data_IF_520967757211
#
_entry.id   IF_520967757211
#
_cell.length_a   1.000
_cell.length_b   1.000
_cell.length_c   1.000
_cell.angle_alpha   90.00
_cell.angle_beta   90.00
_cell.angle_gamma   90.00
#
_symmetry.space_group_name_H-M   'P 1'
#
loop_
_entity.id
_entity.type
_entity.pdbx_description
1 polymer ?
#
# COMPACT_ATOMS: atom_id res chain seq x y z
N UNK A 1 -0.38 -4.39 13.96
CA UNK A 1 -0.91 -5.01 12.80
C UNK A 1 -2.09 -3.89 11.66
N UNK A 2 -2.73 -3.39 12.53
CA UNK A 2 -3.89 -2.06 11.59
C UNK A 2 -3.06 -1.15 10.85
N UNK A 3 -2.36 -0.64 11.90
CA UNK A 3 -1.23 0.34 11.13
C UNK A 3 -0.59 -0.41 9.88
N UNK A 4 -0.36 -1.71 10.05
CA UNK A 4 0.95 -2.15 9.17
C UNK A 4 0.35 -2.41 7.97
N UNK A 5 -0.90 -3.02 7.81
CA UNK A 5 -1.94 -3.38 6.52
C UNK A 5 -1.86 -2.66 5.73
N UNK A 6 -1.95 -1.04 5.84
CA UNK A 6 -1.96 -0.16 3.98
C UNK A 6 -0.81 -0.23 3.67
N UNK A 7 0.35 -0.17 4.53
CA UNK A 7 1.88 0.25 4.53
C UNK A 7 2.29 -1.12 3.94
N UNK A 8 1.70 -2.42 3.97
CA UNK A 8 2.45 -3.77 4.00
C UNK A 8 1.47 -4.02 2.51
N UNK A 9 0.44 -3.55 2.16
CA UNK A 9 -0.33 -4.05 0.70
C UNK A 9 0.21 -3.41 0.18
N UNK A 10 0.99 -1.79 0.21
CA UNK A 10 1.08 -0.60 -1.23
C UNK A 10 2.74 -1.03 -1.30
N UNK A 11 3.25 -1.37 -0.13
CA UNK A 11 4.45 -2.08 -0.36
C UNK A 11 4.73 -2.98 -1.59
N UNK A 12 4.02 -3.97 -1.12
CA UNK A 12 4.11 -5.26 -1.98
C UNK A 12 3.54 -4.94 -3.38
N UNK A 13 2.18 -3.86 -3.46
CA UNK A 13 1.92 -3.43 -4.66
C UNK A 13 2.94 -2.65 -5.66
N UNK A 14 4.27 -2.03 -5.25
CA UNK A 14 5.62 -1.53 -5.39
C UNK A 14 6.33 -2.86 -5.77
N UNK A 15 6.47 -3.32 -5.42
CA UNK A 15 7.09 -4.60 -5.32
C UNK A 15 7.17 -5.11 -6.95
N UNK A 16 5.71 -5.05 -7.21
CA UNK A 16 5.25 -5.35 -8.18
C UNK A 16 5.72 -4.88 -9.67
N UNK A 17 5.66 -3.84 -9.76
CA UNK A 17 5.36 -2.72 -10.42
C UNK A 17 7.30 -2.25 -10.50
N UNK A 18 8.30 -1.99 -9.61
CA UNK A 18 9.27 -1.98 -9.72
C UNK A 18 9.80 -3.44 -10.03
N UNK A 19 9.45 -4.63 -9.68
CA UNK A 19 10.36 -5.88 -10.35
C UNK A 19 10.11 -5.70 -11.70
N UNK A 20 9.40 -4.57 -12.25
CA UNK A 20 8.80 -5.07 -13.59
C UNK A 20 9.80 -3.56 -14.63
N UNK A 21 10.49 -2.96 -13.92
CA UNK A 21 11.00 -1.60 -13.79
C UNK A 21 10.30 -0.75 -14.22
N UNK A 22 9.19 -0.63 -13.81
CA UNK A 22 8.23 0.33 -13.99
C UNK A 22 8.29 1.17 -12.21
N UNK A 23 8.71 2.29 -12.04
CA UNK A 23 8.65 3.36 -10.72
C UNK A 23 7.16 3.84 -10.29
N UNK A 24 6.45 3.84 -9.43
CA UNK A 24 5.85 4.49 -9.14
C UNK A 24 5.05 4.78 -8.09
N UNK A 25 5.38 6.08 -7.78
CA UNK A 25 4.96 7.03 -7.16
C UNK A 25 3.62 7.57 -7.02
N UNK A 26 3.04 6.81 -8.00
CA UNK A 26 1.32 7.00 -7.85
C UNK A 26 0.76 6.01 -6.53
N UNK A 27 1.31 5.48 -6.03
CA UNK A 27 1.19 4.63 -5.07
C UNK A 27 -0.19 5.48 -3.98
N UNK A 28 1.09 6.34 -3.71
CA UNK A 28 -0.07 7.40 -2.65
C UNK A 28 -1.84 7.56 -3.33
N UNK A 29 -1.57 8.29 -4.51
CA UNK A 29 -2.52 8.50 -5.12
C UNK A 29 -3.71 7.55 -5.66
N UNK A 30 -3.23 6.29 -5.95
CA UNK A 30 -4.09 5.01 -5.99
C UNK A 30 -4.73 4.47 -4.67
N UNK A 31 -4.09 4.79 -3.71
CA UNK A 31 -4.84 4.48 -2.33
C UNK A 31 -5.97 5.25 -2.23
N UNK A 32 -5.41 6.77 -2.06
CA UNK A 32 -6.36 7.58 -1.46
C UNK A 32 -7.88 7.86 -2.40
N UNK A 33 -7.32 7.48 -4.28
CA UNK A 33 -8.78 6.81 -5.16
C UNK A 33 -9.43 5.88 -4.72
N UNK A 34 -8.76 4.67 -4.54
CA UNK A 34 -9.12 3.60 -3.92
C UNK A 34 -9.91 3.74 -2.44
N UNK A 35 -9.21 4.57 -1.78
CA UNK A 35 -10.34 4.64 -0.34
C UNK A 35 -11.69 5.77 -0.50
N UNK A 36 -11.78 6.70 -1.13
CA UNK A 36 -12.61 7.36 -2.06
C UNK A 36 -13.71 6.57 -2.22
N UNK A 37 -13.22 5.76 -3.19
CA UNK A 37 -14.29 4.71 -4.11
C UNK A 37 -15.19 3.93 -3.42
N UNK A 38 -14.23 2.94 -2.79
CA UNK A 38 -14.39 2.37 -1.37
C UNK A 38 -15.80 3.01 -0.34
N UNK A 39 -15.59 4.00 0.62
CA UNK A 39 -16.43 4.73 1.17
C UNK A 39 -17.23 4.90 0.23
N UNK A 40 -17.47 5.54 -1.01
CA UNK A 40 -17.96 5.78 -1.36
C UNK A 40 -19.74 5.29 -1.82
N UNK A 41 -18.95 3.47 -2.27
CA UNK A 41 -19.93 2.87 -2.74
C UNK A 41 -20.45 1.91 -1.44
N UNK A 42 -19.37 1.81 -0.33
CA UNK A 42 -20.25 1.16 0.70
C UNK A 42 -20.78 1.79 1.69
N UNK A 43 -21.04 3.16 1.18
CA UNK A 43 -22.07 4.00 1.94
C UNK A 43 -23.48 4.12 1.35
N UNK A 44 -23.44 3.78 -0.35
CA UNK A 44 -24.74 4.71 -1.47
C UNK A 44 -25.19 2.37 -1.12
N UNK A 45 -24.16 1.90 -0.85
CA UNK A 45 -24.99 -0.14 -1.06
C UNK A 45 -25.37 -0.76 0.39
N UNK A 46 -24.47 0.09 1.21
CA UNK A 46 -24.59 -0.85 2.74
C UNK A 46 -23.31 -2.42 2.88
N UNK A 47 -22.51 -2.12 1.59
CA UNK A 47 -21.88 -3.34 1.55
C UNK A 47 -20.29 -3.16 1.84
N UNK A 48 -19.57 -3.47 2.31
CA UNK A 48 -18.30 -3.10 2.29
C UNK A 48 -17.25 -3.73 1.24
N UNK A 49 -17.88 -4.97 0.88
CA UNK A 49 -17.42 -5.75 -0.34
C UNK A 49 -17.58 -5.57 -1.65
N UNK A 50 -19.03 -4.49 -1.60
CA UNK A 50 -19.23 -3.86 -2.73
C UNK A 50 -18.10 -2.52 -2.96
N UNK A 51 -18.20 -1.93 -1.83
CA UNK A 51 -16.50 -0.63 -1.85
C UNK A 51 -15.52 -1.14 -1.84
N UNK A 52 -14.81 -2.76 -1.33
CA UNK A 52 -13.51 -3.01 -1.67
C UNK A 52 -13.65 -3.50 -2.97
N UNK A 53 -14.67 -4.08 -3.98
CA UNK A 53 -14.71 -4.28 -5.30
C UNK A 53 -14.48 -2.71 -5.83
N UNK A 54 -15.09 -1.56 -5.71
CA UNK A 54 -15.21 -0.21 -6.38
C UNK A 54 -14.06 0.17 -6.13
N UNK A 55 -13.01 0.11 -4.93
CA UNK A 55 -11.90 0.79 -4.44
C UNK A 55 -10.62 0.27 -5.06
N UNK A 56 -10.75 -0.96 -5.49
CA UNK A 56 -10.34 -1.77 -6.54
C UNK A 56 -10.17 -1.46 -8.04
N UNK A 57 -11.65 -1.06 -8.22
CA UNK A 57 -11.63 -0.13 -9.60
C UNK A 57 -10.97 0.86 -9.77
N UNK A 58 -11.08 1.58 -9.08
CA UNK A 58 -10.57 3.26 -9.02
C UNK A 58 -9.10 3.09 -9.05
N UNK A 59 -8.44 2.38 -7.87
CA UNK A 59 -7.14 2.30 -8.10
C UNK A 59 -6.65 1.59 -9.38
N UNK A 60 -7.28 0.53 -10.20
CA UNK A 60 -6.99 -0.36 -11.43
C UNK A 60 -6.78 1.28 -12.28
N UNK A 61 -7.86 1.71 -12.53
CA UNK A 61 -8.66 2.96 -13.16
C UNK A 61 -6.97 3.91 -13.21
N UNK A 62 -6.16 4.43 -11.84
CA UNK A 62 -5.52 4.99 -12.09
C UNK A 62 -3.83 4.26 -12.29
N UNK A 63 -3.96 2.97 -11.96
CA UNK A 63 -2.95 2.25 -12.56
C UNK A 63 -2.81 2.14 -14.07
N UNK A 64 -3.73 1.93 -14.82
CA UNK A 64 -3.91 1.57 -16.46
C UNK A 64 -3.74 2.87 -16.98
N UNK A 65 -4.34 4.33 -16.34
CA UNK A 65 -3.08 5.70 -16.07
C UNK A 65 -1.95 5.57 -16.73
N UNK A 66 -1.38 5.38 -15.58
CA UNK A 66 -0.07 5.05 -15.20
C UNK A 66 0.81 4.16 -16.40
N UNK A 67 0.09 2.85 -15.96
CA UNK A 67 0.56 1.68 -17.32
C UNK A 67 0.99 2.78 -18.63
N UNK A 68 -0.54 3.24 -19.33
CA UNK A 68 -0.43 3.94 -20.23
C UNK A 68 0.59 5.42 -20.67
N UNK A 69 0.71 6.31 -19.41
CA UNK A 69 1.33 7.00 -19.91
C UNK A 69 2.85 6.80 -19.90
N UNK A 70 3.44 5.58 -18.59
CA UNK A 70 4.90 5.10 -18.65
C UNK A 70 5.13 4.07 -20.03
N UNK A 71 4.25 3.21 -19.98
CA UNK A 71 4.45 2.09 -21.04
C UNK A 71 4.10 2.39 -22.21
N UNK A 72 3.19 2.68 -22.60
CA UNK A 72 2.32 3.16 -24.19
C UNK A 72 3.33 4.42 -24.66
N UNK A 73 2.94 5.38 -24.02
CA UNK A 73 3.45 6.90 -24.34
C UNK A 73 4.80 7.14 -23.86
N UNK A 74 5.53 6.14 -23.20
CA UNK A 74 7.17 6.12 -22.74
C UNK A 74 7.34 7.42 -22.08
N UNK A 75 6.27 8.34 -21.19
CA UNK A 75 6.30 9.35 -20.72
C UNK A 75 7.18 9.15 -19.37
N UNK A 76 7.79 9.89 -18.51
CA UNK A 76 8.57 9.99 -17.30
C UNK A 76 7.74 9.38 -16.36
N UNK A 77 8.11 8.23 -15.69
CA UNK A 77 7.17 7.47 -14.92
C UNK A 77 7.35 8.33 -13.45
N UNK A 78 8.47 8.76 -12.87
CA UNK A 78 8.39 9.83 -11.55
C UNK A 78 6.90 10.59 -12.06
N UNK A 79 7.52 11.91 -13.29
CA UNK A 79 6.49 12.95 -13.24
C UNK A 79 4.73 12.21 -13.65
N UNK A 80 4.93 11.23 -13.74
CA UNK A 80 3.33 10.72 -14.27
C UNK A 80 2.52 9.93 -12.84
N UNK A 81 3.81 9.21 -12.03
CA UNK A 81 3.25 8.89 -10.80
C UNK A 81 2.76 10.38 -10.06
N UNK A 82 3.46 10.96 -10.18
CA UNK A 82 3.17 12.44 -9.17
C UNK A 82 1.91 12.97 -9.89
N UNK A 83 1.53 13.36 -10.90
CA UNK A 83 0.44 13.43 -11.58
C UNK A 83 -0.47 13.22 -11.32
N UNK A 84 -0.32 11.30 -11.05
CA UNK A 84 -1.75 10.59 -10.68
C UNK A 84 -1.82 11.46 -9.14
N UNK A 85 -0.94 11.40 -8.28
CA UNK A 85 -0.97 11.85 -6.78
C UNK A 85 -1.73 13.03 -6.94
N UNK A 86 -1.58 14.01 -7.39
CA UNK A 86 -2.66 15.54 -7.69
C UNK A 86 -3.94 15.43 -8.56
N UNK A 87 -4.23 14.33 -9.26
CA UNK A 87 -5.09 14.09 -9.79
C UNK A 87 -5.75 13.77 -8.74
N UNK A 88 -5.85 12.05 -8.08
CA UNK A 88 -6.27 11.59 -7.06
C UNK A 88 -6.86 12.47 -5.76
N UNK A 89 -6.26 13.66 -5.37
CA UNK A 89 -5.90 14.48 -4.02
C UNK A 89 -7.58 15.82 -4.51
N UNK A 90 -7.08 15.76 -6.01
CA UNK A 90 -8.73 17.13 -6.28
C UNK A 90 -9.55 16.51 -6.66
N UNK A 91 -9.27 15.19 -7.39
CA UNK A 91 -10.86 14.67 -7.88
C UNK A 91 -11.50 14.05 -6.79
N UNK A 92 -10.60 13.49 -5.81
CA UNK A 92 -11.60 12.90 -4.24
C UNK A 92 -12.46 13.78 -3.44
N UNK A 93 -11.95 15.11 -3.62
CA UNK A 93 -12.31 16.05 -2.57
C UNK A 93 -13.63 17.08 -3.48
N UNK A 94 -13.01 17.47 -4.64
CA UNK A 94 -14.30 17.62 -5.88
C UNK A 94 -15.32 16.76 -5.86
N UNK A 95 -15.41 15.46 -6.07
CA UNK A 95 -16.59 14.45 -6.38
C UNK A 95 -16.69 14.17 -4.83
N UNK A 96 -16.66 14.09 -3.56
CA UNK A 96 -16.51 13.87 -2.59
C UNK A 96 -17.93 15.37 -2.03
N UNK A 97 -17.40 16.91 -2.48
CA UNK A 97 -17.76 17.72 -2.08
C UNK A 97 -19.13 17.86 -3.26
N UNK A 98 -19.03 17.46 -4.26
CA UNK A 98 -20.36 17.48 -5.14
C UNK A 98 -21.13 16.15 -4.94
N UNK A 99 -21.03 14.96 -4.05
CA UNK A 99 -21.57 14.14 -4.05
C UNK A 99 -22.83 13.90 -3.05
N UNK A 100 -21.66 14.56 -1.62
CA UNK A 100 -22.00 14.45 -1.05
C UNK A 100 -22.11 15.64 0.09
N UNK A 101 -21.50 16.54 -0.48
CA UNK A 101 -21.34 18.05 0.55
C UNK A 101 -21.00 17.90 1.91
N UNK A 102 -20.13 17.06 2.02
CA UNK A 102 -19.46 17.33 3.75
C UNK A 102 -17.90 17.22 3.26
N UNK A 103 -17.32 18.38 2.18
CA UNK A 103 -15.87 19.16 2.27
C UNK A 103 -14.58 18.41 1.41
N UNK A 104 -15.51 17.15 0.97
CA UNK A 104 -14.74 16.29 0.30
C UNK A 104 -14.75 15.10 0.95
N UNK A 105 -15.57 15.08 2.28
CA UNK A 105 -15.46 13.81 3.08
C UNK A 105 -16.89 13.03 2.51
N UNK A 106 -16.50 11.41 3.22
CA UNK A 106 -18.13 10.35 2.97
C UNK A 106 -18.41 10.65 3.85
N UNK A 107 -20.09 10.38 4.16
CA UNK A 107 -20.38 9.75 5.56
C UNK A 107 -20.27 8.73 6.20
N UNK A 108 -20.01 8.72 7.47
CA UNK A 108 -19.45 7.81 8.31
C UNK A 108 -20.47 6.31 8.08
N UNK A 109 -19.54 5.43 7.14
CA UNK A 109 -20.30 3.98 7.10
C UNK A 109 -20.35 3.42 8.22
N UNK A 110 -21.37 2.33 8.66
CA UNK A 110 -22.33 1.76 9.65
C UNK A 110 -22.69 0.39 9.44
N UNK A 111 -22.65 -0.57 10.10
CA UNK A 111 -23.19 -1.86 9.78
C UNK A 111 -22.50 -2.38 8.98
N UNK A 112 -23.22 -3.54 7.64
CA UNK A 112 -22.38 -4.05 7.26
C UNK A 112 -21.33 -2.98 5.91
N UNK A 113 -21.47 -1.83 5.84
CA UNK A 113 -20.88 -0.80 4.89
C UNK A 113 -19.31 -1.24 5.55
N UNK A 114 -18.96 -1.18 6.69
CA UNK A 114 -17.72 -1.64 7.22
C UNK A 114 -17.03 -3.27 7.59
N UNK A 115 -15.78 -3.68 7.15
CA UNK A 115 -15.41 -4.52 7.80
C UNK A 115 -15.26 -4.59 9.27
N UNK A 116 -15.88 -5.55 9.71
CA UNK A 116 -15.97 -5.79 11.25
C UNK A 116 -14.77 -6.54 11.59
N UNK A 117 -14.51 -6.16 12.76
CA UNK A 117 -13.25 -7.10 13.10
C UNK A 117 -13.96 -8.88 13.21
N UNK A 118 -13.16 -9.74 12.98
CA UNK A 118 -13.00 -11.07 13.40
C UNK A 118 -12.35 -11.96 14.65
N UNK A 119 -13.44 -12.14 15.73
CA UNK A 119 -12.43 -13.09 16.73
C UNK A 119 -12.08 -14.46 16.47
N UNK A 120 -11.12 -14.43 16.19
CA UNK A 120 -10.82 -15.86 16.50
C UNK A 120 -11.22 -16.44 17.21
N UNK A 121 -11.32 -18.01 17.25
CA UNK A 121 -11.67 -19.19 18.07
C UNK A 121 -10.80 -18.98 19.12
N UNK A 122 -10.83 -19.68 20.86
CA UNK A 122 -9.93 -19.26 21.60
C UNK A 122 -9.35 -18.32 21.91
N UNK A 123 -9.64 -17.24 21.45
CA UNK A 123 -9.22 -15.88 21.99
C UNK A 123 -9.40 -15.44 23.34
N UNK A 124 -10.94 -15.54 23.72
CA UNK A 124 -11.31 -15.06 24.76
C UNK A 124 -10.71 -16.27 26.00
N UNK A 125 -10.58 -17.15 25.59
CA UNK A 125 -10.29 -18.65 26.62
C UNK A 125 -8.52 -18.49 26.72
N UNK A 126 -7.43 -17.96 26.25
CA UNK A 126 -6.59 -18.18 26.01
C UNK A 126 -6.27 -16.37 26.62
N UNK A 127 -6.66 -15.09 26.80
CA UNK A 127 -6.56 -13.78 27.16
C UNK A 127 -6.04 -13.98 28.33
N UNK A 128 -5.82 -14.70 29.15
CA UNK A 128 -5.55 -15.04 31.06
C UNK A 128 -4.37 -15.23 30.73
N UNK A 129 -3.81 -16.20 30.16
CA UNK A 129 -2.46 -16.97 29.61
C UNK A 129 -1.41 -15.88 29.28
N UNK A 130 -0.13 -16.08 30.82
CA UNK A 130 0.47 -14.76 30.18
C UNK A 130 1.34 -15.07 29.06
N UNK A 131 1.55 -13.53 28.72
CA UNK A 131 2.77 -13.67 27.19
C UNK A 131 1.76 -14.19 25.95
N UNK A 132 1.09 -15.34 26.14
CA UNK A 132 0.50 -15.74 24.73
C UNK A 132 -0.95 -15.05 24.86
N UNK A 133 -1.96 -14.96 25.93
CA UNK A 133 -2.79 -14.67 25.45
C UNK A 133 -2.93 -12.95 24.90
N UNK A 134 -2.51 -11.79 25.69
CA UNK A 134 -2.11 -10.89 24.93
C UNK A 134 -1.36 -10.63 23.50
N UNK A 135 -0.18 -11.77 23.27
CA UNK A 135 -0.28 -11.78 21.61
C UNK A 135 -1.54 -12.31 20.64
N UNK A 136 -2.12 -13.25 21.22
CA UNK A 136 -2.96 -14.26 20.70
C UNK A 136 -4.01 -13.55 20.93
N UNK A 137 -4.54 -12.86 21.67
CA UNK A 137 -6.11 -12.05 21.84
C UNK A 137 -5.90 -10.39 21.45
N UNK A 138 -4.79 -9.63 21.56
CA UNK A 138 -4.57 -8.79 21.67
C UNK A 138 -4.32 -8.13 19.93
N UNK A 139 -3.30 -9.27 19.80
CA UNK A 139 -2.09 -8.39 18.10
C UNK A 139 -3.11 -9.27 17.29
N UNK A 140 -3.25 -10.45 17.27
CA UNK A 140 -3.36 -11.66 16.02
C UNK A 140 -5.04 -11.36 15.84
N UNK A 141 -6.12 -11.75 16.84
CA UNK A 141 -7.80 -12.00 16.82
C UNK A 141 -7.74 -9.99 16.93
N UNK A 142 -9.17 -9.88 16.73
CA UNK A 142 -9.88 -8.88 16.35
C UNK A 142 -9.60 -7.70 15.57
N UNK A 143 -8.64 -8.26 14.45
CA UNK A 143 -8.47 -7.42 13.06
C UNK A 143 -9.45 -7.90 12.06
N UNK A 144 -9.67 -7.23 11.09
CA UNK A 144 -10.64 -6.93 9.91
C UNK A 144 -9.90 -8.18 8.71
N UNK A 145 -10.81 -8.95 8.47
CA UNK A 145 -10.95 -10.09 6.95
C UNK A 145 -9.50 -9.49 6.18
N UNK A 146 -9.25 -8.28 5.98
CA UNK A 146 -8.12 -7.21 4.79
C UNK A 146 -7.29 -7.10 5.43
N UNK A 147 -6.80 -7.67 7.25
CA UNK A 147 -5.33 -7.72 8.10
C UNK A 147 -4.72 -9.02 7.43
N UNK A 148 -5.91 -9.90 7.57
CA UNK A 148 -5.26 -10.98 7.21
C UNK A 148 -5.00 -12.04 5.83
N UNK A 149 -5.95 -11.18 4.85
CA UNK A 149 -5.60 -10.94 3.47
C UNK A 149 -4.07 -10.27 2.85
N UNK A 150 -3.58 -9.74 3.79
CA UNK A 150 -2.34 -8.60 3.56
C UNK A 150 -1.01 -9.72 3.90
N UNK A 151 -1.39 -10.18 4.93
CA UNK A 151 -0.26 -11.02 5.50
C UNK A 151 -0.38 -12.61 4.54
N UNK A 152 -1.70 -12.56 4.24
CA UNK A 152 -1.45 -13.87 3.01
C UNK A 152 -0.78 -13.25 1.89
N UNK A 153 -0.88 -12.27 1.45
CA UNK A 153 -0.47 -11.29 0.26
C UNK A 153 1.20 -12.00 0.20
N UNK A 154 1.72 -11.80 1.58
CA UNK A 154 3.17 -11.76 1.60
C UNK A 154 3.58 -13.63 0.88
N UNK A 155 3.25 -14.59 1.49
CA UNK A 155 3.86 -15.61 0.94
C UNK A 155 3.64 -15.74 -0.61
N UNK A 156 1.98 -15.49 -0.71
CA UNK A 156 1.86 -15.26 -2.26
C UNK A 156 2.49 -14.53 -2.84
N UNK A 157 3.08 -13.70 -2.91
CA UNK A 157 4.02 -12.56 -3.46
C UNK A 157 4.97 -13.31 -3.62
N UNK A 158 5.73 -14.13 -2.94
CA UNK A 158 7.05 -14.30 -2.58
C UNK A 158 7.21 -15.79 -3.88
N UNK A 159 5.94 -16.45 -3.02
CA UNK A 159 5.85 -17.67 -4.46
C UNK A 159 5.08 -16.94 -5.89
N UNK A 160 4.73 -16.27 -6.04
CA UNK A 160 4.34 -15.96 -7.67
C UNK A 160 5.99 -14.96 -8.09
N UNK A 161 6.70 -14.34 -7.03
CA UNK A 161 7.54 -14.00 -7.61
C UNK A 161 8.92 -14.59 -7.83
N UNK A 162 9.00 -15.96 -7.17
CA UNK A 162 10.34 -16.52 -6.84
C UNK A 162 10.00 -18.20 -7.57
N UNK A 163 9.16 -18.83 -7.52
CA UNK A 163 8.52 -19.70 -7.70
C UNK A 163 7.76 -20.09 -9.32
N UNK A 164 7.53 -19.21 -9.39
CA UNK A 164 6.37 -18.79 -10.99
C UNK A 164 7.77 -18.70 -11.86
N UNK A 165 6.62 -19.17 -12.90
CA UNK A 165 7.31 -18.68 -14.21
C UNK A 165 7.33 -17.10 -14.77
N UNK A 166 5.70 -16.58 -14.04
CA UNK A 166 5.41 -15.27 -14.63
C UNK A 166 6.69 -14.12 -13.42
N UNK A 167 7.25 -15.16 -12.65
CA UNK A 167 7.97 -14.20 -11.57
C UNK A 167 9.34 -14.05 -12.21
N UNK A 168 9.68 -15.32 -12.81
CA UNK A 168 11.21 -15.17 -13.16
C UNK A 168 11.26 -14.06 -14.37
N UNK A 169 10.12 -14.29 -15.32
CA UNK A 169 9.94 -13.47 -16.61
C UNK A 169 9.68 -12.03 -16.04
N UNK A 170 9.14 -11.56 -14.81
CA UNK A 170 8.83 -10.59 -14.31
C UNK A 170 10.08 -9.76 -13.84
N UNK A 171 10.90 -10.11 -13.10
CA UNK A 171 12.03 -10.06 -13.03
C UNK A 171 13.14 -9.64 -13.48
N UNK A 172 13.01 -10.45 -14.57
CA UNK A 172 14.05 -10.75 -15.83
C UNK A 172 13.55 -9.24 -16.62
N UNK A 173 12.46 -8.82 -16.65
CA UNK A 173 12.08 -7.56 -17.73
C UNK A 173 12.86 -6.57 -16.23
N UNK A 174 12.77 -6.34 -15.45
CA UNK A 174 13.76 -5.37 -14.39
C UNK A 174 14.69 -5.43 -14.79
N UNK A 175 15.56 -6.49 -14.92
CA UNK A 175 17.20 -6.39 -15.35
C UNK A 175 17.61 -5.96 -16.59
N UNK A 176 17.09 -7.12 -17.45
CA UNK A 176 17.13 -6.60 -19.07
C UNK A 176 15.96 -7.15 -20.06
N UNK A 177 15.23 -5.79 -19.85
CA UNK A 177 14.10 -6.03 -21.03
C UNK A 177 14.42 -6.45 -22.34
N UNK A 178 15.49 -6.33 -22.93
CA UNK A 178 15.51 -6.79 -24.16
C UNK A 178 16.27 -8.10 -24.72
N UNK A 179 16.87 -8.65 -23.32
CA UNK A 179 16.67 -10.63 -22.89
C UNK A 179 15.47 -11.50 -23.26
N UNK A 180 14.41 -10.27 -22.65
CA UNK A 180 13.15 -10.92 -22.38
C UNK A 180 12.74 -10.45 -24.08
N UNK A 181 12.90 -9.88 -24.34
CA UNK A 181 12.27 -9.75 -25.73
C UNK A 181 12.84 -10.29 -26.99
N UNK A 182 13.96 -10.79 -27.17
CA UNK A 182 14.85 -11.84 -27.80
C UNK A 182 14.19 -12.73 -27.58
N UNK A 183 14.23 -13.53 -26.10
CA UNK A 183 13.44 -14.74 -25.91
C UNK A 183 11.90 -15.20 -26.49
N UNK A 184 11.43 -14.17 -27.18
CA UNK A 184 10.22 -14.20 -27.76
C UNK A 184 8.76 -13.91 -26.31
N UNK A 185 9.06 -13.14 -25.10
CA UNK A 185 7.87 -12.66 -24.17
C UNK A 185 8.12 -11.35 -24.54
N UNK A 186 6.74 -10.74 -24.45
CA UNK A 186 6.21 -9.37 -24.22
C UNK A 186 6.52 -9.02 -23.28
N UNK A 187 7.68 -7.87 -23.09
CA UNK A 187 7.68 -6.99 -22.44
C UNK A 187 6.42 -5.85 -21.66
N UNK A 188 5.89 -5.49 -22.62
CA UNK A 188 4.73 -4.37 -22.67
C UNK A 188 3.76 -5.28 -21.91
N UNK A 189 3.59 -6.54 -22.32
CA UNK A 189 2.44 -7.43 -21.53
C UNK A 189 2.35 -7.38 -20.09
N UNK A 190 4.06 -8.12 -19.95
CA UNK A 190 4.42 -7.81 -18.35
C UNK A 190 4.33 -6.94 -17.70
N UNK A 191 4.99 -5.75 -18.16
CA UNK A 191 5.26 -4.30 -17.07
C UNK A 191 2.97 -4.11 -16.95
N UNK A 192 2.69 -4.03 -17.97
CA UNK A 192 1.07 -4.06 -17.54
C UNK A 192 0.04 -4.86 -16.57
N UNK A 193 0.82 -6.33 -16.67
CA UNK A 193 0.49 -6.86 -15.57
C UNK A 193 1.07 -6.37 -14.34
N UNK A 194 2.19 -6.39 -14.07
CA UNK A 194 2.38 -5.74 -12.75
C UNK A 194 1.81 -4.30 -12.12
N UNK A 195 1.49 -3.57 -13.66
CA UNK A 195 1.02 -2.11 -12.99
C UNK A 195 -0.44 -2.79 -12.29
N UNK A 196 -1.43 -3.67 -13.06
CA UNK A 196 -2.49 -3.70 -12.95
C UNK A 196 -2.38 -4.87 -11.49
N UNK A 197 -1.68 -5.43 -10.99
CA UNK A 197 -1.33 -5.85 -9.61
C UNK A 197 -1.03 -4.60 -8.64
N UNK A 198 -0.26 -4.07 -8.90
CA UNK A 198 0.00 -3.25 -8.45
C UNK A 198 -1.47 -2.49 -8.07
N UNK A 199 -1.99 -2.00 -8.66
CA UNK A 199 -3.83 -1.26 -8.90
C UNK A 199 -4.46 -2.20 -7.83
N UNK A 200 -4.49 -3.52 -7.94
CA UNK A 200 -5.37 -4.28 -6.81
C UNK A 200 -4.76 -4.45 -5.70
N UNK A 201 -4.28 -4.04 -5.28
CA UNK A 201 -3.18 -4.37 -3.97
C UNK A 201 -3.08 -2.98 -3.09
N UNK A 202 -3.03 -1.84 -4.39
CA UNK A 202 -3.29 -0.45 -3.74
C UNK A 202 -4.69 -0.29 -3.52
N UNK A 203 -5.86 -1.07 -4.50
CA UNK A 203 -6.94 -1.20 -4.15
C UNK A 203 -7.14 -1.41 -3.02
N UNK A 204 -6.81 -2.84 -2.54
CA UNK A 204 -7.26 -3.24 -1.22
C UNK A 204 -6.50 -2.35 -0.10
N UNK A 205 -5.61 -1.91 -0.24
CA UNK A 205 -5.19 -0.99 1.01
C UNK A 205 -5.50 0.71 0.87
N UNK A 206 -6.21 0.81 0.07
CA UNK A 206 -7.32 2.20 0.65
C UNK A 206 -8.45 2.00 0.91
N UNK A 207 -9.22 0.60 0.07
CA UNK A 207 -10.56 0.20 0.86
C UNK A 207 -10.28 -0.24 2.10
N UNK A 208 -9.43 -0.51 2.73
CA UNK A 208 -8.77 -0.83 4.45
C UNK A 208 -8.77 0.21 5.20
N UNK A 209 -8.33 1.40 4.58
CA UNK A 209 -8.02 2.62 4.87
C UNK A 209 -9.13 2.96 5.79
N UNK A 210 -10.28 3.04 4.66
CA UNK A 210 -11.42 3.57 4.47
C UNK A 210 -12.93 2.99 5.39
N UNK A 211 -12.43 1.51 4.91
CA UNK A 211 -13.93 0.61 5.42
C UNK A 211 -13.47 -0.07 6.74
N UNK A 212 -11.95 -0.30 7.09
CA UNK A 212 -11.91 -1.08 7.95
C UNK A 212 -10.80 -0.44 9.13
N UNK A 213 -10.02 0.53 9.02
CA UNK A 213 -9.23 1.42 9.68
C UNK A 213 -10.27 2.18 10.50
N UNK A 214 -10.82 3.53 9.28
CA UNK A 214 -11.86 4.29 9.55
C UNK A 214 -12.96 4.11 9.69
N UNK A 215 -14.05 4.71 9.68
CA UNK A 215 -15.50 4.56 9.27
C UNK A 215 -15.87 5.45 7.56
N UNK A 216 -15.41 5.59 6.58
CA UNK A 216 -15.39 6.66 5.87
C UNK A 216 -14.01 7.21 5.21
N UNK A 217 -13.99 7.78 4.55
CA UNK A 217 -13.48 8.57 3.77
C UNK A 217 -13.59 9.81 4.46
N UNK A 218 -11.79 10.58 4.62
CA UNK A 218 -11.41 11.63 4.93
C UNK A 218 -10.62 12.42 4.17
N UNK A 219 -10.53 13.87 3.68
CA UNK A 219 -9.41 14.55 2.97
C UNK A 219 -8.20 14.07 3.18
N UNK A 220 -7.00 13.68 2.13
CA UNK A 220 -5.74 13.28 2.13
C UNK A 220 -5.39 12.09 3.47
N UNK A 221 -6.21 11.14 3.88
CA UNK A 221 -6.39 10.50 4.47
C UNK A 221 -5.17 9.04 4.70
N UNK A 222 -4.80 9.06 3.24
CA UNK A 222 -3.65 7.82 3.13
C UNK A 222 -2.57 8.62 3.61
N UNK A 223 -1.92 10.31 3.58
CA UNK A 223 -1.24 10.59 4.54
C UNK A 223 0.57 10.53 4.42
N UNK A 224 0.85 9.80 3.02
CA UNK A 224 1.97 9.97 2.82
C UNK A 224 2.72 8.39 2.74
N UNK A 225 1.28 7.55 3.43
CA UNK A 225 1.67 5.84 3.15
C UNK A 225 1.99 5.39 2.40
N UNK A 226 1.70 5.64 0.92
CA UNK A 226 1.84 4.98 -0.29
C UNK A 226 3.44 5.92 -0.12
N UNK A 227 4.46 6.93 -0.06
CA UNK A 227 5.88 7.18 0.04
C UNK A 227 6.04 6.48 0.82
N UNK A 228 5.98 6.07 2.41
CA UNK A 228 6.83 5.28 3.54
C UNK A 228 6.57 4.15 2.96
N UNK A 229 5.37 3.30 2.17
CA UNK A 229 5.03 2.14 1.50
C UNK A 229 6.84 1.67 0.44
N UNK A 230 7.05 2.75 -0.28
CA UNK A 230 8.10 2.79 -1.43
C UNK A 230 9.97 3.03 -0.21
N UNK A 231 9.44 3.87 0.50
CA UNK A 231 10.31 3.66 1.71
C UNK A 231 10.98 1.94 2.51
N UNK A 232 9.66 1.75 2.63
CA UNK A 232 9.86 0.14 3.42
C UNK A 232 10.27 -0.65 1.87
N UNK A 233 10.00 -0.34 0.80
CA UNK A 233 10.14 -1.26 -0.33
C UNK A 233 11.89 -1.51 -0.40
N UNK A 234 12.42 -0.04 -0.38
CA UNK A 234 14.23 -0.07 -0.49
C UNK A 234 14.93 -0.93 0.53
N UNK A 235 14.16 -0.72 2.12
CA UNK A 235 14.38 -1.04 3.31
C UNK A 235 14.49 -2.82 3.09
N UNK A 236 13.46 -3.42 2.45
CA UNK A 236 13.10 -4.41 2.39
C UNK A 236 14.06 -5.26 1.51
N UNK A 237 14.74 -4.44 0.23
CA UNK A 237 15.62 -4.74 -0.77
C UNK A 237 15.00 -5.74 -1.63
N UNK A 238 13.47 -4.93 -2.20
CA UNK A 238 12.33 -5.88 -2.80
C UNK A 238 12.36 -7.53 -2.68
N UNK A 239 11.96 -7.76 -1.45
CA UNK A 239 12.38 -9.14 -0.86
C UNK A 239 10.64 -9.16 0.27
N UNK A 240 9.86 -10.30 -0.31
CA UNK A 240 8.77 -9.94 -0.08
C UNK A 240 8.55 -9.87 1.81
N UNK A 241 9.33 -10.86 2.55
CA UNK A 241 9.30 -11.40 4.07
C UNK A 241 10.04 -10.12 4.61
N UNK A 242 11.24 -9.35 4.14
CA UNK A 242 11.47 -8.42 4.32
C UNK A 242 10.84 -7.01 4.40
N UNK A 243 9.77 -7.32 3.55
CA UNK A 243 8.64 -6.11 3.43
C UNK A 243 7.81 -6.27 4.45
N UNK A 244 7.41 -7.25 4.84
CA UNK A 244 6.42 -7.23 6.10
C UNK A 244 7.58 -6.89 7.34
N UNK A 245 8.89 -7.33 7.66
CA UNK A 245 9.40 -6.50 8.63
C UNK A 245 9.40 -5.18 9.02
N UNK A 246 9.84 -4.78 7.45
CA UNK A 246 9.79 -2.90 7.36
C UNK A 246 8.76 -2.41 7.37
N UNK A 247 7.42 -2.87 6.92
CA UNK A 247 6.15 -2.43 7.29
C UNK A 247 5.78 -2.47 8.51
N UNK A 248 5.91 -3.93 9.50
CA UNK A 248 5.69 -3.42 10.62
C UNK A 248 6.45 -3.08 11.56
N UNK A 249 7.61 -2.25 11.25
CA UNK A 249 8.32 -1.38 11.81
C UNK A 249 8.28 -0.15 11.91
N UNK A 250 7.65 0.03 10.59
CA UNK A 250 6.94 1.67 9.97
C UNK A 250 5.73 1.92 11.21
N UNK A 251 4.74 0.31 11.14
CA UNK A 251 3.83 0.32 11.86
C UNK A 251 3.56 0.38 13.34
N UNK A 252 4.74 0.23 13.79
CA UNK A 252 4.89 -0.01 15.12
C UNK A 252 5.71 1.62 15.78
N UNK A 253 6.14 1.99 14.73
CA UNK A 253 6.32 3.30 15.51
C UNK A 253 5.13 4.17 15.43
N UNK A 254 4.50 4.00 14.19
CA UNK A 254 3.14 4.85 14.19
C UNK A 254 1.94 4.85 15.40
N UNK A 255 2.11 3.64 16.07
CA UNK A 255 1.24 2.66 16.77
C UNK A 255 2.02 3.49 17.99
N UNK A 256 3.16 3.57 18.15
CA UNK A 256 3.79 4.12 19.35
C UNK A 256 3.58 5.32 19.67
N UNK A 257 4.03 6.87 18.36
CA UNK A 257 3.00 7.98 18.13
C UNK A 257 1.62 8.40 18.50
N UNK A 258 1.11 7.18 18.12
CA UNK A 258 -0.44 7.40 18.58
C UNK A 258 -0.57 7.30 19.97
N UNK A 259 0.07 6.32 20.41
CA UNK A 259 -0.21 5.65 22.39
C UNK A 259 0.66 6.93 23.12
N UNK A 260 1.37 7.84 22.78
CA UNK A 260 2.24 8.60 23.48
C UNK A 260 2.40 9.53 22.61
N UNK A 261 1.07 10.42 22.09
CA UNK A 261 1.77 11.52 21.48
C UNK A 261 2.35 12.92 22.06
N UNK A 262 2.22 12.98 23.58
CA UNK A 262 2.70 13.97 24.29
C UNK A 262 3.79 13.03 25.75
N UNK A 263 4.79 12.85 25.33
CA UNK A 263 5.68 11.75 26.18
C UNK A 263 6.35 13.28 26.96
N UNK A 264 5.82 12.82 28.22
CA UNK A 264 6.60 13.88 29.31
C UNK A 264 7.58 12.72 29.82
N UNK A 265 8.26 13.54 29.89
CA UNK A 265 10.09 12.95 30.65
C UNK A 265 10.03 13.42 32.25
N UNK A 266 9.67 14.33 32.52
CA UNK A 266 9.44 14.88 33.56
C UNK A 266 10.27 16.56 33.45
N UNK A 267 11.39 16.63 32.71
CA UNK A 267 11.91 17.81 32.66
C UNK A 267 11.45 18.29 31.21
N UNK A 268 11.31 17.29 30.26
CA UNK A 268 11.04 17.92 28.78
C UNK A 268 9.89 17.05 28.40
N UNK A 269 8.76 17.96 27.68
CA UNK A 269 7.55 17.24 27.12
C UNK A 269 7.96 17.63 26.11
N UNK A 270 8.03 15.87 25.36
CA UNK A 270 8.57 15.58 23.63
C UNK A 270 6.49 15.72 23.20
N UNK A 271 6.48 17.21 22.38
CA UNK A 271 5.08 17.41 21.31
C UNK A 271 4.80 16.55 20.54
N UNK A 272 3.67 15.89 20.38
CA UNK A 272 3.14 15.01 19.08
C UNK A 272 3.93 15.55 17.35
N UNK A 273 3.85 16.55 17.34
CA UNK A 273 4.73 16.43 16.03
C UNK A 273 6.12 15.63 15.66
N UNK A 274 6.90 15.99 17.18
CA UNK A 274 8.04 15.32 17.12
C UNK A 274 7.57 13.87 16.97
N UNK A 275 6.72 13.22 17.71
CA UNK A 275 6.35 11.99 18.20
C UNK A 275 5.87 11.14 16.37
N UNK A 276 4.95 12.48 15.31
CA UNK A 276 4.56 11.91 14.53
C UNK A 276 5.89 11.63 13.14
N UNK A 277 7.06 12.29 13.35
CA UNK A 277 8.03 12.31 12.89
C UNK A 277 8.79 11.27 13.22
N UNK A 278 8.79 10.45 14.02
CA UNK A 278 9.65 9.21 14.08
C UNK A 278 9.69 8.16 13.25
N UNK A 279 8.54 7.91 12.16
CA UNK A 279 8.73 7.03 11.53
C UNK A 279 10.02 7.59 10.10
N UNK A 280 9.66 9.01 9.93
CA UNK A 280 10.62 9.54 9.09
C UNK A 280 12.17 9.93 9.92
N UNK A 281 12.40 10.29 10.85
CA UNK A 281 13.36 10.16 11.42
C UNK A 281 14.41 8.72 11.55
N UNK A 282 13.70 7.40 11.51
CA UNK A 282 14.42 6.09 11.58
C UNK A 282 14.62 5.89 10.50
N UNK A 283 14.10 6.03 9.33
CA UNK A 283 13.83 5.65 8.06
C UNK A 283 15.57 6.60 7.78
N UNK A 284 15.52 7.70 8.18
CA UNK A 284 17.07 8.62 7.58
C UNK A 284 17.88 7.51 8.39
N UNK A 285 18.27 7.55 9.68
CA UNK A 285 18.61 6.70 10.42
C UNK A 285 19.13 5.24 9.94
N UNK A 286 18.44 4.30 9.61
CA UNK A 286 18.71 3.26 8.74
C UNK A 286 19.20 3.55 7.40
N UNK A 287 19.02 4.03 6.87
CA UNK A 287 19.01 4.44 5.28
C UNK A 287 21.14 4.67 5.25
N UNK A 288 21.18 6.54 6.25
CA UNK A 288 22.49 6.19 6.33
C UNK A 288 23.09 5.34 7.11
N UNK A 289 23.22 4.65 8.12
CA UNK A 289 23.63 3.67 9.05
C UNK A 289 24.04 1.95 8.36
N UNK A 290 22.99 1.44 7.89
CA UNK A 290 22.76 0.28 8.44
C UNK A 290 22.16 -0.63 7.27
N UNK A 291 21.49 -0.13 6.23
CA UNK A 291 20.98 -1.13 5.32
C UNK A 291 21.75 -1.61 4.09
N UNK A 292 22.74 -1.05 4.05
CA UNK A 292 24.46 -1.41 2.93
C UNK A 292 23.90 -0.81 1.55
N UNK A 293 24.27 -1.19 0.69
CA UNK A 293 23.85 -1.00 -0.97
C UNK A 293 22.75 -1.70 -1.37
N UNK A 294 21.32 -0.90 -1.39
CA UNK A 294 20.12 -1.62 -1.87
C UNK A 294 20.13 -1.18 -3.39
N UNK A 295 20.36 -2.25 -4.18
CA UNK A 295 20.09 -2.17 -6.24
C UNK A 295 19.00 -2.24 -6.22
N UNK A 296 18.37 -1.13 -6.79
CA UNK A 296 17.12 -1.28 -7.55
C UNK A 296 17.21 -2.31 -8.85
N UNK A 297 16.07 -2.56 -9.86
CA UNK A 297 16.51 -3.07 -10.77
C UNK A 297 16.85 -2.28 -11.66
N UNK A 298 17.73 -2.70 -12.25
CA UNK A 298 18.91 -2.25 -13.53
C UNK A 298 17.85 -1.23 -14.35
N UNK A 299 16.90 -1.87 -15.29
CA UNK A 299 16.14 -1.38 -16.29
C UNK A 299 14.64 -0.05 -14.95
N UNK A 300 14.89 0.33 -13.74
CA UNK A 300 13.96 0.17 -13.16
C UNK A 300 13.90 2.14 -13.82
N UNK A 301 12.44 2.75 -13.64
CA UNK A 301 12.39 4.34 -14.53
C UNK A 301 13.39 4.69 -15.84
N UNK A 302 13.11 3.82 -16.70
CA UNK A 302 13.76 3.73 -18.20
C UNK A 302 12.41 3.41 -18.87
N UNK A 303 12.01 4.21 -20.12
CA UNK A 303 10.97 3.47 -21.12
C UNK A 303 11.91 2.10 -21.81
N UNK A 304 11.07 1.22 -22.28
CA UNK A 304 11.23 0.24 -23.25
C UNK A 304 11.29 0.47 -24.65
N UNK A 305 12.39 0.60 -25.76
CA UNK A 305 11.82 0.85 -26.98
C UNK A 305 12.34 -0.55 -27.95
N UNK A 306 11.43 -1.14 -28.44
CA UNK A 306 11.81 -3.17 -28.81
C UNK A 306 12.53 -2.43 -30.27
N UNK A 307 13.64 -2.97 -30.18
CA UNK A 307 14.50 -3.21 -31.52
C UNK A 307 13.62 -3.77 -32.75
N UNK A 308 13.22 -3.01 -33.82
CA UNK A 308 13.13 -3.12 -34.85
C UNK A 308 13.79 -4.00 -35.76
#
# INVERSE_FOLDING_TARGET
MRLMTPLLLACLAGLYSERAGVFDIGLEGKMLMAAFSAASVAYLTGSAWLGLLAGIGGSLALSLVHGLASITFRGNQLIAGVAINFLASGLTVLVGQNAFGLGGRTPALTGAGRFQPINLPFAETLRDVPVIGPIYSGLISGNTILVYVALLMVPVTWWVLFRTRFGLRLRAVGENPASVDTAGVSVTRLRYAAVAICGILCGIAGAYLATGLSAGFVKEMTAGRGFIALAALIFAKWRPWQALFATFLFGLLEAIANLYPNLDLGIITIPSMFMNALPYILTVIILAGFVGRAVPPRAGGEPYVKER
#
